data_IF_520229837735
#
_entry.id   IF_520229837735
#
_cell.length_a   1.000
_cell.length_b   1.000
_cell.length_c   1.000
_cell.angle_alpha   90.00
_cell.angle_beta   90.00
_cell.angle_gamma   90.00
#
_symmetry.space_group_name_H-M   'P 1'
#
loop_
_entity.id
_entity.type
_entity.pdbx_description
1 polymer ?
#
# COMPACT_ATOMS: atom_id res chain seq x y z
N UNK A 1 -6.69 74.09 24.24
CA UNK A 1 -7.52 73.31 23.25
C UNK A 1 -9.10 73.24 22.94
N UNK A 2 -9.07 73.08 21.91
CA UNK A 2 -10.91 73.62 21.48
C UNK A 2 -12.03 72.50 21.78
N UNK A 3 -13.07 72.86 22.65
CA UNK A 3 -13.99 71.94 22.70
C UNK A 3 -14.17 70.82 21.14
N UNK A 4 -14.00 71.25 20.28
CA UNK A 4 -14.58 70.57 19.21
C UNK A 4 -13.13 69.38 19.39
N UNK A 5 -12.32 69.82 19.17
CA UNK A 5 -11.05 68.45 19.34
C UNK A 5 -10.87 67.55 20.62
N UNK A 6 -11.48 67.71 21.40
CA UNK A 6 -11.75 66.47 22.81
C UNK A 6 -13.17 65.95 22.01
N UNK A 7 -13.99 66.32 21.50
CA UNK A 7 -15.85 65.90 21.18
C UNK A 7 -15.18 65.00 19.89
N UNK A 8 -13.98 65.19 18.70
CA UNK A 8 -13.80 64.46 17.84
C UNK A 8 -13.38 63.28 18.63
N UNK A 9 -12.38 63.80 19.22
CA UNK A 9 -11.29 62.39 19.77
C UNK A 9 -11.47 61.17 20.47
N UNK A 10 -13.29 61.95 21.21
CA UNK A 10 -13.65 60.93 21.92
C UNK A 10 -14.94 60.06 21.12
N UNK A 11 -15.54 60.43 20.39
CA UNK A 11 -16.20 60.42 19.18
C UNK A 11 -15.45 59.16 18.38
N UNK A 12 -14.21 59.44 18.08
CA UNK A 12 -13.49 57.89 17.41
C UNK A 12 -12.39 57.44 18.38
N UNK A 13 -12.82 57.71 19.60
CA UNK A 13 -12.62 56.51 20.72
C UNK A 13 -13.83 55.44 21.09
N UNK A 14 -14.71 56.28 20.83
CA UNK A 14 -16.07 55.46 21.11
C UNK A 14 -16.45 54.71 19.82
N UNK A 15 -15.88 54.84 18.49
CA UNK A 15 -15.83 54.25 17.37
C UNK A 15 -14.90 52.77 17.50
N UNK A 16 -13.81 53.19 17.63
CA UNK A 16 -12.79 52.43 17.37
C UNK A 16 -13.11 51.24 18.61
N UNK A 17 -13.77 51.48 20.18
CA UNK A 17 -14.11 50.12 21.03
C UNK A 17 -15.11 49.56 20.23
N UNK A 18 -16.20 50.02 19.94
CA UNK A 18 -17.03 49.16 19.39
C UNK A 18 -16.75 48.20 18.00
N UNK A 19 -15.55 48.10 17.47
CA UNK A 19 -15.35 47.12 16.58
C UNK A 19 -13.92 45.99 17.31
N UNK A 20 -13.84 46.32 18.37
CA UNK A 20 -12.90 44.97 19.35
C UNK A 20 -14.25 44.40 20.07
N UNK A 21 -14.62 43.29 18.94
CA UNK A 21 -15.73 41.96 19.03
C UNK A 21 -14.41 40.96 18.98
N UNK A 22 -14.69 40.56 20.37
CA UNK A 22 -14.07 39.16 20.32
C UNK A 22 -15.08 38.09 20.00
N UNK A 23 -14.22 36.76 19.22
CA UNK A 23 -14.91 35.73 18.98
C UNK A 23 -15.51 35.44 19.78
N UNK A 24 -16.93 34.86 20.23
CA UNK A 24 -17.77 34.39 21.04
C UNK A 24 -16.98 32.92 21.06
N UNK A 25 -16.35 32.59 22.19
CA UNK A 25 -16.34 31.00 22.37
C UNK A 25 -17.27 30.18 22.30
N UNK A 26 -17.64 29.70 21.61
CA UNK A 26 -18.90 28.86 21.96
C UNK A 26 -19.07 27.75 22.25
N UNK A 27 -17.88 27.14 22.84
CA UNK A 27 -17.37 25.70 23.90
C UNK A 27 -17.35 25.05 22.63
N UNK A 28 -17.40 23.71 23.66
CA UNK A 28 -17.56 22.30 22.41
C UNK A 28 -18.60 21.86 21.91
N UNK A 29 -19.01 22.22 20.70
CA UNK A 29 -20.05 21.80 20.00
C UNK A 29 -20.22 20.35 20.13
N UNK A 30 -21.36 19.93 20.52
CA UNK A 30 -21.57 18.65 20.86
C UNK A 30 -21.96 17.64 19.49
N UNK A 31 -21.33 16.58 19.40
CA UNK A 31 -21.55 15.61 18.82
C UNK A 31 -22.88 15.31 17.84
N UNK A 32 -23.04 16.38 17.22
CA UNK A 32 -24.70 16.09 16.57
C UNK A 32 -25.01 15.19 15.63
N UNK A 33 -24.01 14.08 15.11
CA UNK A 33 -23.67 13.12 14.69
C UNK A 33 -22.97 12.08 15.67
N UNK A 34 -24.52 11.09 16.10
CA UNK A 34 -24.67 9.74 17.00
C UNK A 34 -25.54 8.91 17.24
N UNK A 35 -25.90 7.92 17.01
CA UNK A 35 -26.56 7.22 17.74
C UNK A 35 -26.65 7.26 19.09
N UNK A 36 -27.60 7.59 19.73
CA UNK A 36 -27.70 7.28 21.23
C UNK A 36 -27.50 5.85 21.46
N UNK A 37 -27.15 5.39 22.77
CA UNK A 37 -26.92 4.03 23.54
C UNK A 37 -28.08 3.33 23.01
N UNK A 38 -29.33 3.53 23.17
CA UNK A 38 -30.55 3.45 22.97
C UNK A 38 -30.59 2.63 22.07
N UNK A 39 -30.28 3.05 21.19
CA UNK A 39 -30.28 2.94 19.56
C UNK A 39 -29.77 1.80 19.19
N UNK A 40 -27.88 2.00 19.94
CA UNK A 40 -27.36 0.89 19.65
C UNK A 40 -27.65 -0.08 20.33
N UNK A 41 -27.91 0.01 21.18
CA UNK A 41 -28.20 -1.40 21.95
C UNK A 41 -28.47 -2.86 21.16
N UNK A 42 -29.86 -2.63 20.65
CA UNK A 42 -30.48 -3.43 19.97
C UNK A 42 -29.84 -3.54 18.54
N UNK A 43 -29.14 -2.74 17.87
CA UNK A 43 -28.17 -3.39 16.97
C UNK A 43 -27.08 -4.22 17.04
N UNK A 44 -26.51 -3.78 17.97
CA UNK A 44 -25.32 -4.43 18.76
C UNK A 44 -25.85 -6.39 18.95
N UNK A 45 -26.72 -6.41 19.69
CA UNK A 45 -27.88 -7.53 19.85
C UNK A 45 -27.90 -8.57 18.71
N UNK A 46 -28.60 -7.44 17.77
CA UNK A 46 -29.21 -8.21 16.46
C UNK A 46 -27.62 -8.42 15.49
N UNK A 47 -26.68 -7.53 15.74
CA UNK A 47 -25.54 -7.83 14.70
C UNK A 47 -25.14 -9.08 15.78
N UNK A 48 -24.76 -8.99 16.68
CA UNK A 48 -23.96 -10.43 17.84
C UNK A 48 -25.01 -11.73 17.41
N UNK A 49 -25.57 -11.79 17.26
CA UNK A 49 -26.67 -13.10 16.82
C UNK A 49 -27.07 -13.67 15.37
N UNK A 50 -26.51 -12.00 14.51
CA UNK A 50 -26.17 -12.75 13.16
C UNK A 50 -24.76 -13.64 12.60
N UNK A 51 -24.16 -13.58 13.67
CA UNK A 51 -22.63 -14.63 13.09
C UNK A 51 -22.26 -13.62 12.84
N UNK A 52 -20.76 -14.90 12.68
CA UNK A 52 -19.92 -14.32 11.65
C UNK A 52 -20.16 -14.00 10.20
N UNK A 53 -20.19 -12.72 9.69
CA UNK A 53 -20.62 -12.81 8.54
C UNK A 53 -19.79 -12.88 7.43
N UNK A 54 -18.37 -13.16 7.98
CA UNK A 54 -17.18 -13.82 7.14
C UNK A 54 -16.81 -15.30 7.55
N UNK A 55 -17.73 -15.68 7.95
CA UNK A 55 -16.68 -16.95 8.97
C UNK A 55 -17.14 -18.42 7.57
N UNK A 56 -17.95 -17.77 6.92
CA UNK A 56 -17.93 -19.28 5.41
C UNK A 56 -16.75 -19.04 4.77
N UNK A 57 -16.10 -17.50 4.68
CA UNK A 57 -15.28 -17.49 3.51
C UNK A 57 -13.77 -18.31 3.72
N UNK A 58 -14.26 -19.48 3.79
CA UNK A 58 -13.28 -20.19 3.54
C UNK A 58 -12.69 -20.59 1.92
N UNK A 59 -12.51 -18.76 1.17
CA UNK A 59 -12.29 -18.86 -0.01
C UNK A 59 -11.96 -17.35 -0.41
N UNK A 60 -11.73 -16.76 0.79
CA UNK A 60 -11.65 -15.08 -0.03
C UNK A 60 -10.10 -14.52 0.06
N UNK A 61 -9.48 -15.48 -0.72
CA UNK A 61 -8.32 -14.69 -1.35
C UNK A 61 -7.15 -13.99 -0.18
N UNK A 62 -7.02 -13.63 1.20
CA UNK A 62 -6.41 -12.62 1.71
C UNK A 62 -5.28 -13.24 2.67
N UNK A 63 -5.39 -14.60 2.51
CA UNK A 63 -3.96 -15.33 3.34
C UNK A 63 -3.60 -16.55 2.81
N UNK A 64 -4.44 -17.22 1.71
CA UNK A 64 -3.97 -18.14 1.08
C UNK A 64 -2.73 -18.22 0.01
N UNK A 65 -2.11 -18.17 0.31
CA UNK A 65 -0.88 -18.58 -0.93
C UNK A 65 -1.83 -19.25 -1.94
N UNK A 66 -1.76 -18.99 -3.23
CA UNK A 66 -2.73 -19.88 -4.12
C UNK A 66 -1.94 -21.74 -4.11
N UNK A 67 -2.91 -22.07 -4.16
CA UNK A 67 -2.26 -23.72 -4.24
C UNK A 67 -1.21 -23.64 -5.31
N UNK A 68 -0.01 -24.02 -5.63
CA UNK A 68 0.64 -24.72 -6.59
C UNK A 68 0.34 -25.79 -7.48
N UNK A 69 -0.75 -25.37 -8.48
CA UNK A 69 -0.96 -26.37 -9.19
C UNK A 69 -0.58 -27.44 -9.83
N UNK A 70 0.79 -26.92 -10.27
CA UNK A 70 1.85 -27.53 -10.65
C UNK A 70 2.92 -27.54 -10.29
N UNK A 71 3.54 -28.59 -10.19
CA UNK A 71 4.96 -28.04 -9.62
C UNK A 71 5.56 -29.98 -10.12
N UNK A 72 6.58 -29.19 -10.75
CA UNK A 72 7.91 -30.33 -10.98
C UNK A 72 8.42 -31.33 -9.70
N UNK A 73 8.43 -32.66 -9.80
CA UNK A 73 8.89 -33.53 -8.51
C UNK A 73 10.58 -33.01 -8.19
N UNK A 74 11.24 -32.56 -6.90
CA UNK A 74 12.41 -32.04 -6.82
C UNK A 74 13.33 -32.87 -7.10
N UNK A 75 13.33 -34.64 -7.02
CA UNK A 75 13.93 -35.11 -7.89
C UNK A 75 14.61 -35.00 -9.09
N UNK A 76 13.32 -34.75 -9.68
CA UNK A 76 13.70 -34.31 -11.33
C UNK A 76 14.39 -33.49 -11.34
N UNK A 77 13.94 -32.12 -10.57
CA UNK A 77 14.70 -30.83 -11.00
C UNK A 77 16.13 -30.97 -10.90
N UNK A 78 16.21 -31.93 -9.65
CA UNK A 78 18.11 -31.87 -9.33
C UNK A 78 18.55 -32.70 -10.76
N UNK A 79 17.74 -33.88 -11.07
CA UNK A 79 18.32 -34.57 -11.77
C UNK A 79 18.63 -33.55 -13.33
N UNK A 80 17.97 -32.58 -13.86
CA UNK A 80 17.61 -32.00 -14.56
C UNK A 80 19.11 -30.89 -14.76
N UNK A 81 19.18 -30.46 -13.06
CA UNK A 81 20.25 -29.50 -12.87
C UNK A 81 21.48 -30.41 -12.87
N UNK A 82 21.58 -31.25 -12.66
CA UNK A 82 22.93 -32.25 -12.93
C UNK A 82 23.50 -32.31 -14.22
N UNK A 83 22.36 -32.44 -14.95
CA UNK A 83 22.48 -32.95 -16.62
C UNK A 83 22.83 -31.25 -16.79
N UNK A 84 22.72 -30.68 -16.51
CA UNK A 84 23.28 -29.15 -16.75
C UNK A 84 24.44 -28.91 -16.92
N UNK A 85 24.83 -29.17 -15.96
CA UNK A 85 25.98 -28.85 -15.21
C UNK A 85 27.01 -29.83 -15.61
N UNK A 86 26.26 -30.91 -16.05
CA UNK A 86 27.72 -31.77 -16.74
C UNK A 86 27.36 -31.24 -18.54
N UNK A 87 26.66 -30.32 -18.93
CA UNK A 87 26.92 -30.41 -20.05
C UNK A 87 28.21 -29.67 -20.82
N UNK A 88 28.65 -30.12 -21.97
CA UNK A 88 29.85 -29.33 -22.44
C UNK A 88 30.09 -27.96 -23.13
N UNK A 89 28.71 -27.77 -23.04
CA UNK A 89 29.13 -26.29 -22.99
C UNK A 89 28.63 -25.23 -22.19
N UNK A 90 28.20 -25.63 -20.90
CA UNK A 90 27.33 -24.94 -19.95
C UNK A 90 27.98 -23.88 -19.62
N UNK A 91 29.54 -23.68 -19.25
CA UNK A 91 30.55 -22.91 -19.06
C UNK A 91 30.72 -21.57 -20.29
N UNK A 92 30.79 -22.44 -21.41
CA UNK A 92 31.61 -21.40 -22.91
C UNK A 92 30.31 -20.31 -23.14
N UNK A 93 31.01 -19.42 -23.79
CA UNK A 93 30.31 -18.26 -24.18
C UNK A 93 30.79 -17.90 -25.33
N UNK A 94 30.01 -17.39 -26.64
CA UNK A 94 30.94 -16.55 -27.43
C UNK A 94 32.20 -15.89 -27.47
N UNK A 95 32.26 -15.04 -26.48
CA UNK A 95 33.54 -14.72 -26.03
C UNK A 95 34.84 -14.99 -25.57
N UNK A 96 34.47 -16.69 -25.11
CA UNK A 96 35.52 -17.53 -25.03
C UNK A 96 36.39 -18.09 -25.63
N UNK A 97 35.66 -17.65 -27.20
CA UNK A 97 37.09 -18.09 -28.98
C UNK A 97 37.03 -17.11 -28.88
N UNK A 98 38.36 -16.93 -29.71
CA UNK A 98 38.89 -16.03 -30.62
C UNK A 98 38.25 -15.59 -31.46
N UNK A 99 38.10 -13.73 -31.61
CA UNK A 99 36.89 -12.85 -32.14
C UNK A 99 36.10 -13.25 -32.02
N UNK A 100 35.50 -13.64 -30.72
CA UNK A 100 33.65 -14.20 -30.33
C UNK A 100 33.34 -15.02 -31.51
N UNK A 101 34.12 -15.84 -32.14
CA UNK A 101 33.17 -16.57 -33.57
C UNK A 101 33.38 -18.26 -32.85
N UNK A 102 32.42 -18.59 -33.03
CA UNK A 102 31.49 -20.08 -32.38
C UNK A 102 32.60 -20.85 -33.53
N UNK A 103 33.43 -22.05 -33.38
CA UNK A 103 33.85 -23.00 -34.23
C UNK A 103 33.02 -23.95 -34.75
N UNK A 104 33.35 -24.26 -35.94
CA UNK A 104 31.85 -25.07 -36.45
C UNK A 104 31.76 -26.63 -35.65
N UNK A 105 32.88 -26.77 -34.82
CA UNK A 105 32.91 -28.49 -34.40
C UNK A 105 31.93 -27.87 -32.86
N UNK A 106 32.02 -26.40 -32.45
CA UNK A 106 30.82 -26.07 -31.18
C UNK A 106 29.64 -25.58 -31.46
N UNK A 107 29.43 -25.65 -32.81
CA UNK A 107 27.74 -25.39 -32.98
C UNK A 107 26.72 -25.76 -32.88
N UNK A 108 27.11 -27.42 -32.06
CA UNK A 108 26.37 -28.42 -31.50
C UNK A 108 26.18 -28.47 -30.22
N UNK A 109 26.62 -27.49 -29.37
CA UNK A 109 26.94 -27.45 -27.77
C UNK A 109 25.56 -26.35 -27.51
N UNK A 110 25.31 -26.83 -26.68
CA UNK A 110 24.29 -25.71 -25.62
C UNK A 110 25.09 -24.61 -24.87
N UNK A 111 24.74 -23.48 -25.85
CA UNK A 111 25.16 -22.38 -24.67
C UNK A 111 24.84 -21.89 -23.73
N UNK A 112 24.98 -21.40 -22.09
CA UNK A 112 23.99 -21.01 -21.47
C UNK A 112 23.74 -19.23 -22.29
N UNK A 113 22.46 -19.12 -22.62
CA UNK A 113 22.00 -17.73 -22.95
C UNK A 113 22.02 -17.08 -21.13
N UNK A 114 22.85 -16.14 -21.17
CA UNK A 114 22.29 -15.31 -19.84
C UNK A 114 20.65 -14.65 -20.19
N UNK A 115 20.13 -15.09 -19.42
CA UNK A 115 18.78 -14.64 -19.61
C UNK A 115 19.07 -13.01 -18.39
N UNK A 116 18.54 -12.27 -19.60
CA UNK A 116 18.40 -10.47 -18.87
C UNK A 116 17.62 -10.74 -17.80
N UNK A 117 18.05 -9.88 -16.82
CA UNK A 117 17.38 -9.61 -15.35
C UNK A 117 16.53 -8.63 -16.34
#
# INVERSE_FOLDING_TARGET
MKTSNILAAAALSLLAAAGAHAETYEGVQPLTSGYSRAEVAPQAVAAARAGNAYGDNEGAASTATPALTASVDRATVRREAVAAAHAPGQNLRPETFAGSVIPSQAKGLTFTRQAGL
#
